data_IF_002969210728
#
_entry.id   IF_002969210728
#
_cell.length_a   1.000
_cell.length_b   1.000
_cell.length_c   1.000
_cell.angle_alpha   90.00
_cell.angle_beta   90.00
_cell.angle_gamma   90.00
#
_symmetry.space_group_name_H-M   'P 1'
#
loop_
_entity.id
_entity.type
_entity.pdbx_description
1 polymer ?
#
# COMPACT_ATOMS: atom_id res chain seq x y z
N UNK A 1 -20.53 5.59 10.36
CA UNK A 1 -19.59 5.07 9.07
C UNK A 1 -20.47 4.37 8.21
N UNK A 2 -20.59 5.19 6.96
CA UNK A 2 -21.56 4.97 5.55
C UNK A 2 -19.71 4.07 4.27
N UNK A 3 -20.92 3.22 4.06
CA UNK A 3 -19.98 3.13 2.48
C UNK A 3 -20.86 2.88 1.59
N UNK A 4 -19.86 3.68 0.97
CA UNK A 4 -20.28 4.26 -1.03
C UNK A 4 -19.18 3.40 -1.64
N UNK A 5 -20.28 2.81 -2.91
CA UNK A 5 -19.27 2.65 -3.83
C UNK A 5 -19.57 3.31 -5.45
N UNK A 6 -18.13 3.62 -5.38
CA UNK A 6 -17.79 4.24 -6.69
C UNK A 6 -17.26 4.09 -7.72
N UNK A 7 -17.55 4.96 -8.88
CA UNK A 7 -16.65 4.69 -10.12
C UNK A 7 -15.81 6.37 -10.68
N UNK A 8 -14.75 5.69 -10.95
CA UNK A 8 -14.57 7.20 -12.24
C UNK A 8 -13.56 6.47 -13.42
N UNK A 9 -13.46 7.37 -14.15
CA UNK A 9 -12.74 7.27 -15.48
C UNK A 9 -11.08 7.11 -15.02
N UNK A 10 -10.90 6.07 -15.27
CA UNK A 10 -8.65 6.02 -15.69
C UNK A 10 -8.99 6.09 -16.43
N UNK A 11 -6.88 5.61 -17.13
CA UNK A 11 -6.43 5.49 -18.26
C UNK A 11 -6.81 3.97 -18.69
N UNK A 12 -7.02 2.83 -18.16
CA UNK A 12 -7.47 1.46 -18.64
C UNK A 12 -8.93 1.17 -18.63
N UNK A 13 -10.20 2.30 -18.50
CA UNK A 13 -11.22 2.37 -18.30
C UNK A 13 -11.65 2.50 -16.72
N UNK A 14 -13.07 2.69 -16.37
CA UNK A 14 -13.57 2.32 -15.39
C UNK A 14 -13.33 2.01 -14.13
N UNK A 15 -12.60 2.53 -12.86
CA UNK A 15 -12.13 2.20 -11.86
C UNK A 15 -12.87 2.73 -10.53
N UNK A 16 -13.75 1.36 -10.14
CA UNK A 16 -13.84 0.77 -8.99
C UNK A 16 -13.56 1.62 -7.72
N UNK A 17 -13.86 1.95 -6.47
CA UNK A 17 -13.48 1.97 -5.52
C UNK A 17 -14.76 2.12 -4.36
N UNK A 18 -14.65 1.40 -3.08
CA UNK A 18 -15.09 1.85 -1.94
C UNK A 18 -14.72 2.85 -1.30
N UNK A 19 -15.57 3.81 -0.89
CA UNK A 19 -15.39 4.35 0.50
C UNK A 19 -16.00 4.46 1.44
N UNK A 20 -14.91 3.54 2.57
CA UNK A 20 -15.70 4.17 4.25
C UNK A 20 -15.48 4.99 4.72
N UNK A 21 -16.74 5.89 5.24
CA UNK A 21 -16.83 7.23 5.59
C UNK A 21 -17.43 7.29 7.30
N UNK A 22 -16.22 7.59 7.83
CA UNK A 22 -16.51 7.88 9.35
C UNK A 22 -17.02 9.32 9.66
N UNK A 23 -16.48 10.54 9.07
CA UNK A 23 -16.59 11.74 8.94
C UNK A 23 -15.25 12.13 9.37
N UNK A 24 -14.28 11.40 9.08
CA UNK A 24 -12.68 11.65 9.72
C UNK A 24 -11.75 12.81 8.94
N UNK A 25 -11.03 13.42 9.45
CA UNK A 25 -10.08 14.77 8.58
C UNK A 25 -8.93 13.77 8.60
N UNK A 26 -9.03 12.23 8.12
CA UNK A 26 -8.10 11.24 8.08
C UNK A 26 -8.01 10.40 7.10
N UNK A 27 -7.53 10.07 6.12
CA UNK A 27 -8.45 9.26 4.92
C UNK A 27 -6.67 7.92 4.78
N UNK A 28 -7.05 7.23 4.31
CA UNK A 28 -5.97 5.90 3.77
C UNK A 28 -6.80 5.41 3.02
N UNK A 29 -5.83 5.55 1.56
CA UNK A 29 -5.91 4.95 0.09
C UNK A 29 -5.21 3.24 0.43
N UNK A 30 -5.91 2.44 0.05
CA UNK A 30 -5.54 1.15 0.17
C UNK A 30 -5.55 0.86 -1.40
N UNK A 31 -3.91 -0.04 -1.57
CA UNK A 31 -3.94 -0.44 -3.11
C UNK A 31 -3.41 -1.96 -3.11
N UNK A 32 -4.24 -2.57 -3.55
CA UNK A 32 -4.47 -4.33 -3.52
C UNK A 32 -3.43 -4.80 -4.58
N UNK A 33 -2.94 -6.37 -4.56
CA UNK A 33 -1.86 -6.55 -4.80
C UNK A 33 -2.94 -7.59 -5.56
N UNK A 34 -1.90 -7.85 -7.02
CA UNK A 34 -2.84 -8.99 -7.92
C UNK A 34 -3.31 -10.20 -6.72
N UNK A 35 -5.06 -10.36 -7.44
CA UNK A 35 -5.10 -11.64 -6.59
C UNK A 35 -5.59 -11.69 -4.88
N UNK A 36 -5.47 -10.51 -4.18
CA UNK A 36 -5.34 -10.12 -3.02
C UNK A 36 -6.21 -9.15 -2.46
N UNK A 37 -7.60 -9.51 -2.24
CA UNK A 37 -8.62 -8.94 -1.98
C UNK A 37 -8.59 -8.41 -0.58
N UNK A 38 -9.61 -7.33 -0.21
CA UNK A 38 -9.82 -6.58 0.83
C UNK A 38 -10.17 -7.20 1.86
N UNK A 39 -11.04 -8.49 1.66
CA UNK A 39 -11.32 -9.43 2.46
C UNK A 39 -10.29 -10.41 3.09
N UNK A 40 -9.08 -10.60 2.93
CA UNK A 40 -8.18 -11.22 2.91
C UNK A 40 -6.75 -10.48 4.50
N UNK A 41 -6.57 -11.09 5.20
CA UNK A 41 -6.64 -11.14 6.48
C UNK A 41 -5.67 -9.93 6.81
N UNK A 42 -5.09 -9.65 6.09
CA UNK A 42 -3.60 -8.52 6.73
C UNK A 42 -4.47 -7.01 6.13
N UNK A 43 -5.15 -7.28 4.74
CA UNK A 43 -6.08 -5.93 4.81
C UNK A 43 -7.14 -5.70 5.28
N UNK A 44 -8.18 -6.55 5.73
CA UNK A 44 -9.09 -6.71 6.36
C UNK A 44 -9.08 -6.47 7.51
N UNK A 45 -7.99 -6.74 8.65
CA UNK A 45 -7.70 -6.23 10.07
C UNK A 45 -6.94 -4.89 9.92
N UNK A 46 -6.03 -4.54 8.85
CA UNK A 46 -5.60 -3.49 8.56
C UNK A 46 -6.69 -2.14 8.58
N UNK A 47 -7.66 -2.63 7.77
CA UNK A 47 -9.20 -1.71 7.69
C UNK A 47 -9.57 -1.42 8.96
N UNK A 48 -10.02 -2.71 9.50
CA UNK A 48 -10.37 -2.35 10.46
C UNK A 48 -9.82 -1.82 11.63
N UNK A 49 -8.77 -2.00 11.99
CA UNK A 49 -8.09 -1.16 12.45
C UNK A 49 -7.88 0.40 12.49
N UNK A 50 -7.75 1.03 10.91
CA UNK A 50 -7.56 2.15 11.14
C UNK A 50 -8.92 2.53 11.16
N UNK A 51 -9.98 1.73 10.71
CA UNK A 51 -11.68 2.38 10.89
C UNK A 51 -11.58 3.05 12.55
N UNK A 52 -10.91 1.81 13.40
CA UNK A 52 -10.91 2.04 15.05
C UNK A 52 -9.77 3.54 15.46
N UNK A 53 -9.35 3.25 14.67
CA UNK A 53 -8.26 4.63 14.72
C UNK A 53 -9.02 5.94 14.03
N UNK A 54 -10.27 6.03 13.30
CA UNK A 54 -11.28 6.90 12.89
C UNK A 54 -10.92 7.32 11.72
N UNK A 55 -10.03 6.42 10.94
CA UNK A 55 -9.95 7.22 9.09
C UNK A 55 -10.91 6.75 8.48
N UNK A 56 -11.59 7.39 7.54
CA UNK A 56 -12.04 7.27 5.78
C UNK A 56 -10.97 6.44 5.65
N UNK A 57 -11.51 5.43 4.96
CA UNK A 57 -10.89 4.23 3.94
C UNK A 57 -11.22 4.34 2.37
N UNK A 58 -10.27 4.21 1.46
CA UNK A 58 -10.74 4.19 0.43
C UNK A 58 -9.92 2.42 -0.26
N UNK A 59 -10.36 1.77 -0.65
CA UNK A 59 -10.44 0.60 -1.20
C UNK A 59 -10.51 1.20 -2.76
N UNK A 60 -9.43 0.84 -3.87
CA UNK A 60 -9.36 0.99 -4.96
C UNK A 60 -9.65 -0.24 -5.91
N UNK A 61 -10.15 -0.75 -6.58
CA UNK A 61 -10.98 -2.09 -7.41
C UNK A 61 -10.29 -1.68 -8.75
N UNK A 62 -9.15 -1.86 -8.73
CA UNK A 62 -8.52 -2.10 -10.46
C UNK A 62 -8.84 -3.38 -10.85
N UNK A 63 -8.71 -3.93 -12.06
CA UNK A 63 -8.89 -5.30 -12.23
C UNK A 63 -7.73 -5.45 -14.06
N UNK A 64 -7.04 -5.83 -13.67
CA UNK A 64 -6.58 -5.74 -15.10
C UNK A 64 -6.74 -7.47 -15.84
N UNK A 65 -6.73 -7.41 -17.08
CA UNK A 65 -6.99 -8.88 -17.97
C UNK A 65 -5.39 -9.64 -17.28
N UNK A 66 -4.64 -10.82 -17.65
CA UNK A 66 -3.70 -11.18 -17.86
C UNK A 66 -3.10 -10.71 -18.59
N UNK A 67 -3.32 -10.19 -19.54
CA UNK A 67 -2.21 -9.97 -20.74
C UNK A 67 -1.85 -8.68 -20.30
N UNK A 68 -2.12 -7.84 -19.71
CA UNK A 68 -1.53 -6.42 -18.88
C UNK A 68 -0.56 -6.73 -18.37
N UNK A 69 -0.49 -8.01 -18.29
CA UNK A 69 1.16 -8.17 -17.34
C UNK A 69 2.50 -8.51 -18.03
N UNK A 70 2.10 -8.44 -19.30
CA UNK A 70 2.86 -9.53 -20.75
C UNK A 70 3.62 -8.20 -21.13
N UNK A 71 3.70 -6.49 -20.33
CA UNK A 71 4.36 -5.30 -20.34
C UNK A 71 5.34 -5.22 -19.30
N UNK A 72 6.04 -4.44 -19.99
CA UNK A 72 7.36 -4.11 -19.07
C UNK A 72 7.13 -3.52 -18.00
N UNK A 73 7.57 -3.84 -16.24
CA UNK A 73 6.96 -2.97 -15.26
C UNK A 73 6.89 -1.64 -14.97
N UNK A 74 7.49 -1.19 -16.27
CA UNK A 74 7.85 0.22 -15.72
C UNK A 74 6.32 0.85 -16.62
N UNK A 75 5.86 0.43 -17.20
CA UNK A 75 4.83 0.98 -17.94
C UNK A 75 3.67 0.54 -17.14
N UNK A 76 3.64 -0.96 -16.33
CA UNK A 76 2.66 -1.23 -15.87
C UNK A 76 2.60 -0.45 -14.67
N UNK A 77 3.82 0.01 -13.90
CA UNK A 77 3.66 0.74 -12.89
C UNK A 77 2.73 2.04 -13.19
N UNK A 78 3.25 2.67 -14.05
CA UNK A 78 3.00 3.83 -14.76
C UNK A 78 0.82 4.39 -15.09
N UNK A 79 0.44 2.93 -15.99
CA UNK A 79 -1.05 2.77 -15.93
C UNK A 79 -1.26 2.58 -14.49
N UNK A 80 -1.24 2.04 -13.92
CA UNK A 80 -1.80 1.73 -12.39
C UNK A 80 -1.75 2.63 -11.42
N UNK A 81 -0.58 3.78 -11.45
CA UNK A 81 -0.24 4.62 -10.58
C UNK A 81 -1.37 6.06 -11.56
N UNK A 82 -1.66 6.42 -12.87
CA UNK A 82 -2.85 7.03 -13.31
C UNK A 82 -3.96 6.83 -13.19
N UNK A 83 -3.99 5.56 -13.27
CA UNK A 83 -5.81 4.79 -12.89
C UNK A 83 -6.22 5.03 -11.06
N UNK A 84 -4.67 4.62 -10.11
CA UNK A 84 -5.39 5.07 -8.86
C UNK A 84 -5.12 6.75 -8.81
N UNK A 85 -5.00 7.43 -9.12
CA UNK A 85 -4.18 8.36 -9.36
C UNK A 85 -5.59 9.45 -9.39
N UNK A 86 -6.76 9.16 -10.90
CA UNK A 86 -7.91 9.24 -10.81
C UNK A 86 -8.65 8.99 -9.56
N UNK A 87 -8.80 7.79 -8.78
CA UNK A 87 -9.61 7.93 -7.90
C UNK A 87 -8.94 8.63 -6.76
N UNK A 88 -7.44 8.78 -6.14
CA UNK A 88 -7.06 9.72 -5.29
C UNK A 88 -7.44 11.24 -5.75
N UNK A 89 -7.53 11.76 -6.46
CA UNK A 89 -7.89 13.10 -7.24
C UNK A 89 -9.82 13.12 -7.14
N UNK A 90 -10.30 12.21 -7.20
CA UNK A 90 -11.62 12.21 -6.93
C UNK A 90 -12.15 12.33 -5.57
N UNK A 91 -11.74 11.87 -4.60
CA UNK A 91 -11.70 11.31 -3.08
C UNK A 91 -11.52 12.52 -2.27
N UNK A 92 -10.30 13.50 -2.69
CA UNK A 92 -9.67 14.75 -2.44
C UNK A 92 -10.24 15.94 -3.12
N UNK A 93 -10.80 15.72 -4.08
CA UNK A 93 -11.67 16.82 -4.29
C UNK A 93 -13.06 16.79 -3.82
N UNK A 94 -13.83 16.21 -3.26
CA UNK A 94 -14.85 15.85 -2.81
C UNK A 94 -14.88 16.46 -0.97
N UNK A 95 -13.46 16.34 -0.61
CA UNK A 95 -13.51 16.59 0.86
C UNK A 95 -12.11 16.96 1.01
N UNK A 96 -11.33 17.56 1.99
CA UNK A 96 -10.27 18.08 2.31
C UNK A 96 -10.10 17.00 3.60
N UNK A 97 -8.45 16.70 3.63
CA UNK A 97 -8.34 15.76 4.55
C UNK A 97 -7.06 16.91 5.58
N UNK A 98 -6.86 16.47 6.51
CA UNK A 98 -5.81 16.97 6.99
C UNK A 98 -4.56 15.96 6.85
N UNK A 99 -4.80 14.66 7.16
CA UNK A 99 -3.66 13.33 6.95
C UNK A 99 -4.37 12.71 6.00
N UNK A 100 -3.68 12.21 4.87
CA UNK A 100 -3.89 11.46 3.84
C UNK A 100 -2.65 10.13 4.29
N UNK A 101 -2.72 9.20 4.09
CA UNK A 101 -1.75 7.72 4.00
C UNK A 101 -2.35 6.69 2.86
N UNK A 102 -1.47 6.37 2.45
CA UNK A 102 -1.24 5.43 1.61
C UNK A 102 -0.65 4.11 1.81
N UNK A 103 -1.67 2.97 1.73
CA UNK A 103 -1.48 1.64 2.02
C UNK A 103 -1.36 -0.07 0.66
N UNK A 104 -0.14 0.09 0.47
CA UNK A 104 0.06 -0.78 -0.94
C UNK A 104 0.92 -2.26 -0.22
N UNK A 105 -0.01 -3.12 -1.03
CA UNK A 105 0.65 -4.28 -0.71
C UNK A 105 1.26 -5.35 -2.30
N UNK A 106 2.53 -5.92 -2.25
CA UNK A 106 2.89 -6.41 -3.27
C UNK A 106 2.81 -5.15 -4.83
N UNK A 107 2.09 -5.70 -5.65
CA UNK A 107 1.97 -5.03 -7.00
C UNK A 107 1.40 -3.24 -6.64
N UNK A 108 0.42 -3.61 -5.49
CA UNK A 108 -0.03 -2.17 -5.07
C UNK A 108 0.83 -1.49 -4.92
N UNK A 109 1.73 -1.62 -4.39
CA UNK A 109 3.03 -0.61 -3.91
C UNK A 109 3.43 0.17 -5.39
N UNK A 110 2.86 0.01 -6.89
CA UNK A 110 3.48 0.35 -7.71
C UNK A 110 3.47 1.48 -7.85
N UNK A 111 1.74 2.22 -7.56
CA UNK A 111 1.44 3.42 -7.85
C UNK A 111 2.47 4.62 -6.78
N UNK A 112 2.36 4.00 -5.66
CA UNK A 112 3.02 4.32 -4.57
C UNK A 112 4.67 4.94 -5.01
N UNK A 113 5.59 4.49 -5.60
CA UNK A 113 6.81 4.17 -6.12
C UNK A 113 6.55 5.10 -7.40
N UNK A 114 5.88 5.04 -8.22
CA UNK A 114 6.31 5.67 -9.37
C UNK A 114 5.49 7.21 -9.43
N UNK A 115 4.58 7.51 -8.72
CA UNK A 115 3.72 9.16 -8.66
C UNK A 115 3.85 9.11 -7.11
N UNK A 116 2.80 8.49 -6.84
CA UNK A 116 2.28 9.20 -5.18
C UNK A 116 3.30 9.95 -4.34
N UNK A 117 4.20 8.91 -4.09
CA UNK A 117 5.14 9.18 -3.22
C UNK A 117 5.89 10.59 -3.00
N UNK A 118 5.94 11.51 -4.49
CA UNK A 118 6.59 12.22 -4.77
C UNK A 118 4.66 13.50 -4.92
N UNK A 119 3.79 13.26 -5.05
CA UNK A 119 2.84 14.27 -5.60
C UNK A 119 2.48 14.28 -4.13
N UNK A 120 2.52 13.47 -3.23
CA UNK A 120 1.87 13.61 -1.58
C UNK A 120 3.44 13.86 -0.31
N UNK A 121 4.19 14.22 -1.02
CA UNK A 121 5.37 14.64 0.29
C UNK A 121 5.05 14.83 1.55
N UNK A 122 3.67 15.24 1.93
CA UNK A 122 2.81 15.83 3.11
C UNK A 122 2.47 14.31 3.83
N UNK A 123 2.01 13.43 2.84
CA UNK A 123 1.64 11.87 3.57
C UNK A 123 2.27 10.95 4.05
N UNK A 124 1.57 9.86 4.93
CA UNK A 124 2.07 8.76 5.50
C UNK A 124 2.10 7.76 4.15
N UNK A 125 3.60 6.95 4.20
CA UNK A 125 3.01 5.99 2.79
C UNK A 125 3.25 4.45 4.05
N UNK A 126 2.93 3.51 3.71
CA UNK A 126 3.04 1.91 3.91
C UNK A 126 3.21 1.37 2.73
N UNK A 127 4.30 0.26 2.37
CA UNK A 127 4.25 -0.51 1.91
C UNK A 127 4.21 -2.12 2.05
N UNK A 128 3.57 -2.93 1.47
CA UNK A 128 3.79 -4.44 2.26
C UNK A 128 4.61 -4.97 0.82
N UNK A 129 5.67 -5.79 1.26
CA UNK A 129 6.45 -6.42 0.86
C UNK A 129 6.75 -5.95 -1.01
N UNK A 130 7.18 -4.89 -0.97
CA UNK A 130 7.56 -4.79 -2.41
C UNK A 130 8.38 -4.90 -3.27
N UNK A 131 7.80 -4.93 -4.46
CA UNK A 131 8.29 -5.64 -5.64
C UNK A 131 10.00 -5.38 -6.05
N UNK A 132 10.73 -5.19 -4.92
CA UNK A 132 12.44 -4.40 -4.95
C UNK A 132 13.15 -5.08 -5.94
N UNK A 133 13.21 -6.31 -6.28
CA UNK A 133 13.38 -6.61 -7.43
C UNK A 133 13.73 -6.07 -9.06
N UNK A 134 12.55 -4.97 -8.72
CA UNK A 134 12.37 -4.50 -9.89
C UNK A 134 12.93 -2.78 -9.76
N UNK A 135 13.74 -2.19 -10.17
CA UNK A 135 14.51 -0.82 -10.22
C UNK A 135 13.51 0.23 -9.99
N UNK A 136 12.27 0.40 -9.77
CA UNK A 136 11.32 1.28 -9.54
C UNK A 136 11.45 2.01 -8.30
N UNK A 137 11.68 1.52 -7.47
CA UNK A 137 11.60 1.78 -6.19
C UNK A 137 12.84 2.45 -5.12
N UNK A 138 14.15 2.44 -6.20
CA UNK A 138 15.36 2.78 -6.01
C UNK A 138 14.94 4.12 -5.26
N UNK A 139 15.17 4.70 -6.62
CA UNK A 139 15.08 6.16 -7.10
C UNK A 139 13.60 6.64 -6.30
N UNK A 140 12.67 6.60 -6.26
CA UNK A 140 11.18 7.35 -5.77
C UNK A 140 11.99 7.53 -3.79
N UNK A 141 11.91 5.58 -3.28
CA UNK A 141 11.85 6.19 -1.67
C UNK A 141 13.53 6.53 -1.37
N UNK A 142 14.80 6.98 -2.38
CA UNK A 142 15.82 7.39 -1.82
C UNK A 142 15.61 9.52 -2.14
N UNK A 143 14.64 9.85 -2.91
CA UNK A 143 14.90 11.30 -3.18
C UNK A 143 13.29 11.81 -2.12
N UNK A 144 12.64 10.62 -1.91
CA UNK A 144 11.30 11.19 -0.64
C UNK A 144 11.59 11.93 0.11
N UNK A 145 11.08 12.93 0.83
CA UNK A 145 11.04 13.36 2.29
C UNK A 145 9.71 12.67 3.09
N UNK A 146 8.80 12.24 2.47
CA UNK A 146 7.71 11.64 3.36
C UNK A 146 7.83 10.34 3.88
N UNK A 147 7.29 10.18 5.40
CA UNK A 147 7.66 9.27 5.59
C UNK A 147 7.03 7.83 5.26
N UNK A 148 7.84 6.93 5.81
CA UNK A 148 7.77 5.41 4.60
C UNK A 148 8.02 4.39 5.46
N UNK A 149 7.18 3.54 6.27
CA UNK A 149 6.95 2.41 6.88
C UNK A 149 6.97 1.04 5.74
N UNK A 150 7.60 0.32 5.77
CA UNK A 150 8.21 -0.97 4.73
C UNK A 150 8.24 -2.04 5.76
N UNK A 151 7.15 -3.35 4.75
CA UNK A 151 7.55 -4.55 5.73
C UNK A 151 7.85 -5.11 4.55
N UNK A 152 9.00 -6.61 5.18
CA UNK A 152 9.55 -7.42 4.04
C UNK A 152 9.64 -8.79 4.70
N UNK A 153 9.47 -9.76 3.60
CA UNK A 153 9.02 -11.12 4.01
C UNK A 153 11.05 -11.46 3.67
N UNK A 154 11.26 -11.96 4.62
CA UNK A 154 12.99 -12.18 4.39
C UNK A 154 13.19 -13.69 3.58
N UNK A 155 12.20 -14.81 3.27
CA UNK A 155 12.25 -15.16 2.28
C UNK A 155 11.37 -14.92 1.08
N UNK A 156 11.34 -14.07 0.82
CA UNK A 156 10.48 -13.53 -0.57
C UNK A 156 11.63 -13.31 -1.72
N UNK A 157 11.60 -13.33 -3.21
CA UNK A 157 12.09 -13.36 -3.96
C UNK A 157 12.45 -12.10 -4.74
N UNK A 158 11.22 -11.52 -4.17
CA UNK A 158 11.60 -9.90 -4.30
C UNK A 158 12.27 -9.28 -3.27
N UNK A 159 12.51 -9.93 -2.10
CA UNK A 159 14.29 -8.56 -1.12
C UNK A 159 15.04 -8.97 -1.63
N UNK A 160 15.58 -7.44 -1.26
CA UNK A 160 17.42 -7.64 -1.84
C UNK A 160 17.68 -6.93 -0.82
N UNK A 161 18.61 -7.45 -0.40
CA UNK A 161 19.15 -7.18 0.60
C UNK A 161 19.98 -5.93 0.65
N UNK A 162 20.55 -5.70 -0.28
CA UNK A 162 21.43 -3.93 -0.52
C UNK A 162 20.41 -3.16 -0.87
N UNK A 163 19.55 -3.33 -1.46
CA UNK A 163 18.03 -2.05 -1.04
C UNK A 163 17.27 -2.23 -0.03
N UNK A 164 17.52 -2.97 0.29
CA UNK A 164 17.15 -2.60 2.55
C UNK A 164 17.81 -2.13 3.11
N UNK A 165 19.37 -2.17 2.97
CA UNK A 165 20.45 -1.75 3.59
C UNK A 165 20.66 -0.22 3.57
N UNK A 166 20.55 0.04 2.32
CA UNK A 166 20.96 1.30 1.92
C UNK A 166 19.29 2.13 2.24
N UNK A 167 18.44 1.49 2.31
CA UNK A 167 17.38 2.59 2.56
C UNK A 167 17.10 2.41 4.10
N UNK A 168 17.22 1.91 5.28
CA UNK A 168 17.13 1.67 6.42
C UNK A 168 17.79 2.82 7.41
N UNK A 169 18.86 3.52 6.66
CA UNK A 169 20.01 4.70 7.01
C UNK A 169 19.14 5.80 7.05
N UNK A 170 18.00 6.10 6.81
CA UNK A 170 17.41 7.15 6.96
C UNK A 170 16.33 7.71 7.51
N UNK A 171 16.11 8.70 8.12
CA UNK A 171 15.47 8.91 9.31
C UNK A 171 13.88 9.35 8.76
N UNK A 172 13.26 9.48 7.80
CA UNK A 172 12.19 9.42 7.32
C UNK A 172 11.52 8.10 6.99
N UNK A 173 11.79 7.04 7.02
CA UNK A 173 11.64 5.78 6.56
C UNK A 173 11.87 4.58 7.59
N UNK A 174 11.33 3.95 8.05
CA UNK A 174 11.33 2.49 9.14
C UNK A 174 11.03 1.40 8.22
N UNK A 175 11.75 0.42 8.09
CA UNK A 175 11.79 -0.51 7.56
C UNK A 175 11.70 -2.29 8.75
N UNK A 176 10.89 -2.83 8.48
CA UNK A 176 10.52 -4.15 9.08
C UNK A 176 10.99 -5.05 8.39
N UNK A 177 12.59 -6.57 8.63
CA UNK A 177 12.56 -7.47 8.24
C UNK A 177 11.78 -8.77 9.09
N UNK A 178 10.77 -9.18 8.11
CA UNK A 178 10.03 -10.45 9.05
C UNK A 178 11.15 -11.59 8.70
N UNK A 179 11.88 -12.03 9.26
CA UNK A 179 13.00 -12.89 8.66
C UNK A 179 12.33 -14.38 8.05
N UNK A 180 11.37 -14.80 8.87
CA UNK A 180 10.80 -15.95 7.75
C UNK A 180 9.48 -16.08 7.41
N UNK A 181 9.22 -14.91 7.14
CA UNK A 181 8.00 -14.51 6.35
C UNK A 181 8.16 -14.50 5.04
N UNK A 182 7.07 -14.87 3.99
CA UNK A 182 6.89 -15.12 2.62
C UNK A 182 6.17 -13.89 2.06
N UNK A 183 6.28 -13.84 1.06
CA UNK A 183 5.77 -12.58 0.47
C UNK A 183 4.15 -12.22 0.18
N UNK A 184 3.29 -13.06 0.95
CA UNK A 184 2.20 -12.73 1.87
C UNK A 184 2.39 -12.05 3.51
N UNK A 185 2.88 -11.82 3.76
CA UNK A 185 3.41 -12.31 5.11
C UNK A 185 3.39 -13.28 5.93
N UNK A 186 2.96 -14.55 6.08
CA UNK A 186 3.07 -15.68 6.48
C UNK A 186 4.11 -16.51 6.13
N UNK A 187 4.47 -16.59 7.78
CA UNK A 187 5.41 -17.65 8.04
C UNK A 187 5.54 -19.08 7.25
N UNK A 188 7.33 -19.37 7.40
CA UNK A 188 7.10 -20.53 6.48
C UNK A 188 6.75 -21.87 6.85
N UNK A 189 6.46 -22.77 6.50
CA UNK A 189 5.76 -24.22 7.14
C UNK A 189 4.02 -24.20 7.83
N UNK A 190 3.76 -23.66 7.22
CA UNK A 190 2.21 -23.03 7.95
C UNK A 190 2.16 -22.85 9.13
N UNK A 191 2.93 -22.58 9.84
CA UNK A 191 2.57 -22.24 11.30
C UNK A 191 1.60 -20.92 11.35
N UNK A 192 0.00 -21.27 11.64
CA UNK A 192 -0.82 -20.39 11.60
C UNK A 192 -0.65 -19.68 12.84
N UNK A 193 -0.16 -20.16 14.09
CA UNK A 193 0.07 -19.19 15.18
C UNK A 193 0.58 -18.06 14.82
N UNK A 194 1.64 -18.62 15.07
CA UNK A 194 3.16 -17.58 14.82
C UNK A 194 2.93 -16.24 13.07
N UNK A 195 2.31 -16.82 12.77
CA UNK A 195 1.27 -16.39 11.75
C UNK A 195 0.88 -14.74 11.53
N UNK A 196 -0.11 -15.66 12.84
CA UNK A 196 -1.41 -14.58 13.45
C UNK A 196 -0.56 -14.14 14.50
N UNK A 197 0.64 -14.08 15.02
CA UNK A 197 1.38 -13.31 15.04
C UNK A 197 1.91 -11.95 15.21
N UNK A 198 2.67 -12.34 13.75
CA UNK A 198 3.17 -11.43 12.63
C UNK A 198 1.93 -10.52 12.42
N UNK A 199 1.10 -11.21 11.76
CA UNK A 199 0.05 -10.45 11.40
C UNK A 199 -0.75 -9.18 12.34
N UNK A 200 -0.42 -9.35 13.32
CA UNK A 200 -0.85 -9.00 14.87
C UNK A 200 0.17 -7.93 14.73
N UNK A 201 1.10 -7.66 14.51
CA UNK A 201 2.59 -6.72 14.77
C UNK A 201 2.44 -5.85 13.77
N UNK A 202 1.99 -6.30 12.77
CA UNK A 202 1.94 -5.65 11.21
C UNK A 202 0.39 -4.23 11.53
N UNK A 203 -0.19 -5.05 11.94
CA UNK A 203 -1.47 -4.35 12.00
C UNK A 203 -1.13 -3.37 12.62
N UNK A 204 -0.60 -3.89 14.03
CA UNK A 204 -0.35 -2.63 15.37
C UNK A 204 0.55 -1.98 14.67
N UNK A 205 1.82 -1.72 14.26
CA UNK A 205 2.45 -1.07 13.74
C UNK A 205 2.53 -0.02 12.62
N UNK A 206 1.36 -0.75 11.39
CA UNK A 206 0.81 0.15 10.35
C UNK A 206 -0.75 1.45 11.05
N UNK A 207 -1.53 0.89 12.52
CA UNK A 207 -2.33 1.95 13.25
C UNK A 207 -1.54 2.93 13.71
N UNK A 208 -0.20 2.43 14.63
CA UNK A 208 0.64 3.28 15.11
C UNK A 208 1.22 4.46 14.15
N UNK A 209 2.00 4.14 13.23
CA UNK A 209 2.80 4.72 12.24
C UNK A 209 1.73 5.88 11.37
N UNK A 210 0.45 5.30 11.48
CA UNK A 210 -0.46 6.17 10.61
C UNK A 210 -0.99 7.79 11.34
N UNK A 211 -1.26 7.46 12.61
CA UNK A 211 -1.49 8.20 13.53
C UNK A 211 -0.74 9.32 14.01
N UNK A 212 0.46 8.99 14.20
CA UNK A 212 1.81 10.43 14.49
C UNK A 212 1.80 11.52 13.12
#
# INVERSE_FOLDING_TARGET
>A
MEVHRKEVHGLAGKIAYTYIQNGSDRVCFMFAGRGYSYDRPLFYYSTMKLIEDAFDIVHVHYDYAPSFFDQPWKEIAKLIERDVSAVVGDVLHQKEYQHVCFLGKSMGTLPIAEGLIHDYQGARFVLLTPLFKHDLYKKPLTQTSAQVLVFVGGQGHHYIQDVVENLAGRSNMRIEVLEKANHSLDLADMDTSSSIEVMKQVVESIGTFMKE
#
